data_IF_949183065469
#
_entry.id   IF_949183065469
#
_cell.length_a   1.000
_cell.length_b   1.000
_cell.length_c   1.000
_cell.angle_alpha   90.00
_cell.angle_beta   90.00
_cell.angle_gamma   90.00
#
_symmetry.space_group_name_H-M   'P 1'
#
loop_
_entity.id
_entity.type
_entity.pdbx_description
1 polymer ?
#
# COMPACT_ATOMS: atom_id res chain seq x y z
N UNK A 1 56.47 -18.32 12.07
CA UNK A 1 55.69 -17.33 11.72
C UNK A 1 54.76 -18.19 10.70
N UNK A 2 53.15 -18.20 11.83
CA UNK A 2 52.41 -18.58 10.77
C UNK A 2 51.25 -17.31 11.29
N UNK A 3 50.68 -16.15 11.21
CA UNK A 3 50.25 -15.33 11.92
C UNK A 3 49.11 -15.37 10.89
N UNK A 4 47.95 -15.60 12.06
CA UNK A 4 46.42 -15.61 11.36
C UNK A 4 45.96 -14.81 10.30
N UNK A 5 45.66 -15.91 9.05
CA UNK A 5 44.33 -15.05 8.27
C UNK A 5 43.03 -15.84 8.41
N UNK A 6 42.55 -14.91 9.48
CA UNK A 6 41.09 -15.32 9.62
C UNK A 6 40.76 -13.48 9.11
N UNK A 7 40.53 -13.81 7.70
CA UNK A 7 40.26 -12.93 7.15
C UNK A 7 38.63 -12.80 7.10
N UNK A 8 37.80 -12.02 7.72
CA UNK A 8 36.83 -11.48 8.06
C UNK A 8 35.94 -11.20 6.51
N UNK A 9 35.24 -12.28 6.21
CA UNK A 9 34.13 -12.21 5.44
C UNK A 9 32.67 -11.36 5.76
N UNK A 10 33.00 -10.11 6.03
CA UNK A 10 31.79 -9.45 6.33
C UNK A 10 30.86 -9.48 5.13
N UNK A 11 29.62 -9.99 5.34
CA UNK A 11 28.71 -10.07 4.20
C UNK A 11 28.19 -8.67 4.10
N UNK A 12 28.14 -8.28 3.41
CA UNK A 12 27.56 -7.00 2.40
C UNK A 12 26.55 -7.44 2.66
N UNK A 13 25.39 -7.95 3.19
CA UNK A 13 24.44 -8.09 3.37
C UNK A 13 23.50 -6.10 3.27
N UNK A 14 22.96 -5.93 1.69
CA UNK A 14 22.22 -5.07 2.00
C UNK A 14 20.87 -5.12 3.04
N UNK A 15 21.05 -4.76 4.26
CA UNK A 15 20.08 -4.19 5.01
C UNK A 15 18.55 -3.72 4.07
N UNK A 16 17.79 -4.76 3.74
CA UNK A 16 16.35 -4.62 3.23
C UNK A 16 15.68 -4.18 4.36
N UNK A 17 15.36 -2.67 4.75
CA UNK A 17 14.11 -2.84 5.68
C UNK A 17 12.88 -3.22 5.15
N UNK A 18 12.24 -4.10 5.94
CA UNK A 18 10.75 -4.67 5.54
C UNK A 18 10.17 -3.21 5.11
N UNK A 19 8.98 -3.18 4.23
CA UNK A 19 8.28 -1.97 4.15
C UNK A 19 7.29 -2.00 5.28
N UNK A 20 6.77 -0.86 5.44
CA UNK A 20 6.31 -0.79 6.63
C UNK A 20 4.76 -1.31 6.59
N UNK A 21 4.07 -1.87 7.27
CA UNK A 21 2.30 -2.26 7.32
C UNK A 21 1.66 -0.80 7.84
N UNK A 22 0.98 -0.25 6.44
CA UNK A 22 0.23 0.45 6.88
C UNK A 22 -1.21 0.06 7.75
N UNK A 23 -1.91 -1.04 7.28
CA UNK A 23 -3.29 -1.52 7.43
C UNK A 23 -3.43 -1.89 6.11
N UNK A 24 -4.88 -2.12 6.39
CA UNK A 24 -5.92 -2.87 4.89
C UNK A 24 -6.75 -1.59 4.32
N UNK A 25 -6.61 -1.53 3.44
CA UNK A 25 -7.66 -0.98 2.26
C UNK A 25 -9.03 -1.83 2.22
N UNK A 26 -10.16 -1.76 2.97
CA UNK A 26 -11.23 -2.42 2.95
C UNK A 26 -12.63 -1.64 4.14
N UNK A 27 -13.37 -2.04 2.61
CA UNK A 27 -15.12 -1.64 3.35
C UNK A 27 -15.72 -1.94 4.74
N UNK A 28 -14.94 -3.59 4.70
CA UNK A 28 -15.03 -4.57 5.69
C UNK A 28 -15.20 -3.61 7.23
N UNK A 29 -15.87 -2.94 8.08
CA UNK A 29 -15.97 -2.09 9.08
C UNK A 29 -15.78 -2.97 10.37
N UNK A 30 -15.59 -4.25 10.32
CA UNK A 30 -15.41 -5.49 11.20
C UNK A 30 -13.77 -5.55 11.38
N UNK A 31 -12.86 -5.13 10.37
CA UNK A 31 -12.04 -5.22 10.17
C UNK A 31 -11.15 -4.42 10.64
N UNK A 32 -10.21 -4.95 11.96
CA UNK A 32 -9.77 -4.15 13.27
C UNK A 32 -8.47 -3.24 12.55
N UNK A 33 -8.03 -3.92 11.48
CA UNK A 33 -6.88 -3.21 10.62
C UNK A 33 -7.32 -2.25 9.56
N UNK A 34 -8.47 -2.10 9.06
CA UNK A 34 -9.01 -1.28 8.30
C UNK A 34 -8.80 -0.05 8.49
N UNK A 35 -8.30 0.99 7.56
CA UNK A 35 -7.61 1.85 7.69
C UNK A 35 -9.10 3.43 6.99
N UNK A 36 -10.48 2.09 7.09
CA UNK A 36 -11.66 3.45 7.05
C UNK A 36 -11.87 3.38 8.32
N UNK A 37 -11.82 3.01 9.44
CA UNK A 37 -11.46 2.87 10.81
C UNK A 37 -11.27 4.57 11.47
N UNK A 38 -12.14 5.06 11.95
CA UNK A 38 -12.03 6.32 13.20
C UNK A 38 -11.18 6.21 13.95
N UNK A 39 -11.41 4.79 15.02
CA UNK A 39 -10.37 4.76 15.85
C UNK A 39 -9.81 2.78 15.52
N UNK A 40 -8.63 2.98 15.35
CA UNK A 40 -7.71 1.87 15.30
C UNK A 40 -6.29 2.08 15.28
N UNK A 41 -5.54 0.73 15.18
CA UNK A 41 -3.99 1.32 14.71
C UNK A 41 -3.73 1.65 13.62
N UNK A 42 -4.44 1.43 12.46
CA UNK A 42 -4.39 2.08 11.59
C UNK A 42 -5.38 3.22 10.90
N UNK A 43 -6.57 3.60 11.68
CA UNK A 43 -7.33 4.76 11.54
C UNK A 43 -6.97 6.15 11.04
N UNK A 44 -7.90 6.92 10.98
CA UNK A 44 -7.43 8.46 10.26
C UNK A 44 -6.61 9.28 11.14
N UNK A 45 -6.60 8.53 12.51
CA UNK A 45 -5.67 9.19 13.65
C UNK A 45 -4.54 8.62 13.57
N UNK A 46 -4.00 7.50 13.05
CA UNK A 46 -2.73 6.74 13.12
C UNK A 46 -1.47 7.69 12.29
N UNK A 47 -0.29 7.86 13.17
CA UNK A 47 0.60 8.92 12.30
C UNK A 47 0.99 8.27 11.23
N UNK A 48 1.17 6.82 10.72
CA UNK A 48 1.26 6.61 9.92
C UNK A 48 0.45 6.03 8.65
N UNK A 49 -1.07 6.01 8.84
CA UNK A 49 -2.24 6.08 8.14
C UNK A 49 -1.97 7.13 6.79
N UNK A 50 -2.24 6.18 5.92
CA UNK A 50 -2.22 7.07 4.80
C UNK A 50 -3.59 8.27 4.41
N UNK A 51 -4.69 8.01 5.67
CA UNK A 51 -5.54 9.18 5.54
C UNK A 51 -5.18 10.53 6.46
N UNK A 52 -3.85 10.60 7.23
CA UNK A 52 -3.75 11.19 8.29
C UNK A 52 -2.86 12.02 7.09
N UNK A 53 -3.53 13.01 6.93
CA UNK A 53 -2.92 14.86 6.05
C UNK A 53 -1.74 15.14 7.13
N UNK A 54 -1.27 15.06 8.10
CA UNK A 54 0.19 15.49 8.80
C UNK A 54 0.93 14.18 8.84
N UNK A 55 0.77 12.76 8.28
CA UNK A 55 1.60 11.74 8.60
C UNK A 55 1.99 11.90 7.30
N UNK A 56 3.50 10.91 7.53
CA UNK A 56 4.29 10.48 6.08
C UNK A 56 3.37 9.51 5.08
N UNK A 57 2.76 8.97 4.91
CA UNK A 57 1.74 8.68 4.28
C UNK A 57 1.00 8.97 3.59
N UNK A 58 0.39 10.25 4.64
CA UNK A 58 -0.91 10.72 3.98
C UNK A 58 -0.72 12.31 3.67
N UNK A 59 0.06 12.97 4.13
CA UNK A 59 0.32 14.88 3.91
C UNK A 59 0.52 14.88 2.16
N UNK A 60 0.27 16.14 2.18
CA UNK A 60 0.40 16.64 0.81
C UNK A 60 2.11 16.96 0.37
N UNK A 61 3.03 16.64 1.29
CA UNK A 61 3.94 17.16 0.92
C UNK A 61 5.24 16.19 0.87
N UNK A 62 4.63 15.21 1.62
CA UNK A 62 5.97 13.62 1.83
C UNK A 62 6.25 13.10 0.88
N UNK A 63 7.32 12.78 0.30
CA UNK A 63 7.60 12.18 -0.87
C UNK A 63 6.99 10.40 -0.85
N UNK A 64 6.49 9.94 0.35
CA UNK A 64 6.05 9.00 0.52
C UNK A 64 4.86 8.86 0.27
N UNK A 65 4.09 10.02 0.52
CA UNK A 65 2.35 10.37 0.57
C UNK A 65 1.78 9.44 -0.57
N UNK A 66 0.41 8.33 -0.22
CA UNK A 66 -1.02 8.63 -1.40
C UNK A 66 -1.55 9.68 -2.02
N UNK A 67 -1.53 11.09 -0.80
CA UNK A 67 -2.05 12.15 -1.66
C UNK A 67 -1.08 13.24 -2.08
N UNK A 68 -0.19 13.18 -2.07
CA UNK A 68 1.01 14.05 -2.93
C UNK A 68 1.20 13.42 -4.20
N UNK A 69 0.65 14.28 -5.25
CA UNK A 69 0.84 13.70 -6.92
C UNK A 69 2.53 13.47 -6.97
N UNK A 70 3.02 14.10 -6.18
CA UNK A 70 5.11 14.17 -6.55
C UNK A 70 5.01 13.58 -6.06
N UNK A 71 4.75 12.39 -4.98
CA UNK A 71 5.38 11.59 -4.23
C UNK A 71 6.39 10.80 -5.30
N UNK A 72 7.23 10.49 -4.56
CA UNK A 72 8.40 9.61 -5.55
C UNK A 72 8.05 8.08 -4.84
N UNK A 73 7.73 7.75 -3.71
CA UNK A 73 7.77 6.25 -3.68
C UNK A 73 6.22 6.15 -2.77
N UNK A 74 5.25 6.10 -3.11
CA UNK A 74 3.54 5.89 -2.61
C UNK A 74 3.87 4.62 -2.31
N UNK A 75 2.60 4.58 -1.15
CA UNK A 75 2.11 3.51 -0.48
C UNK A 75 1.84 2.55 -1.68
N UNK A 76 2.21 1.08 -1.84
CA UNK A 76 1.81 0.16 -2.59
C UNK A 76 0.62 -0.96 -1.96
N UNK A 77 -0.47 -1.11 -2.88
CA UNK A 77 -1.27 -2.33 -2.40
C UNK A 77 -0.77 -4.14 -2.92
N UNK A 78 -1.37 -4.36 -2.02
CA UNK A 78 -1.11 -6.15 -2.31
C UNK A 78 -2.49 -6.57 -1.66
N UNK A 79 -2.95 -7.74 -2.67
CA UNK A 79 -3.75 -8.70 -2.38
C UNK A 79 -3.51 -9.75 -1.55
N UNK A 80 -4.19 -10.65 -0.85
CA UNK A 80 -4.08 -11.20 0.32
C UNK A 80 -3.11 -12.76 -0.04
N UNK A 81 -2.85 -13.01 -1.58
CA UNK A 81 -2.12 -13.56 -2.25
C UNK A 81 -0.74 -13.21 -2.35
N UNK A 82 -0.47 -11.80 -1.89
CA UNK A 82 0.74 -10.87 -2.10
C UNK A 82 0.85 -10.60 -3.53
N UNK A 83 0.21 -10.60 -4.55
CA UNK A 83 0.27 -10.42 -6.22
C UNK A 83 0.10 -8.68 -5.86
N UNK A 84 0.75 -7.41 -6.47
CA UNK A 84 0.62 -6.28 -6.62
C UNK A 84 -0.94 -5.96 -7.25
N UNK A 85 -1.04 -4.76 -6.53
CA UNK A 85 -1.87 -4.36 -6.77
C UNK A 85 -2.05 -2.42 -7.56
N UNK A 86 -1.30 -1.90 -7.38
CA UNK A 86 -0.53 -0.57 -7.87
C UNK A 86 -0.17 0.04 -6.67
N UNK A 87 0.20 1.46 -6.60
CA UNK A 87 -0.17 2.54 -5.77
C UNK A 87 -1.05 3.08 -5.34
N UNK A 88 -1.34 3.60 -4.09
CA UNK A 88 -2.25 4.34 -3.34
C UNK A 88 -1.60 5.78 -3.57
N UNK A 89 -1.92 5.93 -4.64
CA UNK A 89 -1.53 7.68 -5.08
C UNK A 89 -2.34 8.32 -5.94
N UNK A 90 -2.68 9.69 -5.79
CA UNK A 90 -3.08 10.71 -6.00
C UNK A 90 -2.82 10.84 -7.69
N UNK A 91 -1.05 10.76 -7.73
CA UNK A 91 -0.85 11.04 -9.09
C UNK A 91 -1.75 9.92 -10.41
N UNK A 92 -2.34 10.74 -10.80
CA UNK A 92 -3.49 10.72 -12.70
C UNK A 92 -2.23 10.17 -13.41
N UNK A 93 -0.56 10.72 -13.62
CA UNK A 93 -0.17 10.38 -14.65
C UNK A 93 1.09 8.93 -14.27
N UNK A 94 1.01 8.44 -12.76
CA UNK A 94 1.73 7.39 -12.59
C UNK A 94 0.85 6.33 -13.24
N UNK A 95 1.79 5.36 -13.98
CA UNK A 95 1.07 4.66 -14.36
C UNK A 95 0.16 3.34 -13.62
N UNK A 96 0.94 2.89 -13.08
CA UNK A 96 0.60 1.79 -11.75
C UNK A 96 -0.06 2.76 -10.65
N UNK A 97 -0.79 3.96 -10.43
CA UNK A 97 -1.80 4.68 -9.77
C UNK A 97 -2.81 4.24 -9.68
N UNK A 98 -3.20 3.83 -8.84
CA UNK A 98 -5.24 3.89 -8.69
C UNK A 98 -6.13 5.12 -9.42
N UNK A 99 -5.14 6.15 -9.04
CA UNK A 99 -6.02 7.22 -9.56
C UNK A 99 -6.00 7.77 -10.83
N UNK A 100 -5.16 7.05 -11.45
CA UNK A 100 -4.48 6.75 -13.23
C UNK A 100 -6.10 6.31 -13.75
N UNK A 101 -6.59 7.12 -14.58
CA UNK A 101 -8.11 6.33 -15.07
C UNK A 101 -7.84 5.47 -16.56
N UNK A 102 -6.54 5.55 -16.94
CA UNK A 102 -5.69 4.86 -18.22
C UNK A 102 -5.23 3.60 -17.98
N UNK A 103 -4.61 3.63 -16.52
CA UNK A 103 -3.52 3.00 -16.03
C UNK A 103 -3.94 1.60 -15.58
N UNK A 104 -3.78 0.75 -15.59
CA UNK A 104 -3.95 -0.97 -15.41
C UNK A 104 -4.55 -0.82 -13.81
N UNK A 105 -4.12 -0.22 -12.73
CA UNK A 105 -4.92 -0.33 -11.21
C UNK A 105 -5.60 0.45 -11.21
N UNK A 106 -5.89 1.98 -11.87
CA UNK A 106 -6.62 2.96 -11.98
C UNK A 106 -8.09 2.89 -13.04
N UNK A 107 -8.23 2.38 -14.24
CA UNK A 107 -8.77 2.10 -15.13
C UNK A 107 -10.48 1.53 -14.46
N UNK A 108 -11.40 2.05 -14.97
CA UNK A 108 -12.81 0.84 -14.47
C UNK A 108 -12.67 0.08 -15.19
N UNK A 109 -12.02 -0.14 -16.77
CA UNK A 109 -12.07 -0.87 -17.71
C UNK A 109 -11.33 -2.03 -17.50
N UNK A 110 -10.24 -1.81 -15.92
CA UNK A 110 -9.18 -2.90 -16.10
C UNK A 110 -9.68 -4.07 -15.16
N UNK A 111 -9.45 -5.17 -15.22
CA UNK A 111 -10.07 -6.62 -14.46
C UNK A 111 -9.07 -5.99 -13.05
N UNK A 112 -8.08 -5.53 -13.22
CA UNK A 112 -7.27 -5.29 -11.81
C UNK A 112 -7.16 -4.16 -11.00
N UNK A 113 -8.46 -3.50 -11.51
CA UNK A 113 -8.66 -2.51 -10.98
C UNK A 113 -9.85 -2.26 -9.75
N UNK A 114 -9.36 -1.46 -8.94
CA UNK A 114 -10.14 -1.53 -7.52
C UNK A 114 -11.77 -1.27 -7.79
N UNK A 115 -11.97 -0.25 -8.81
CA UNK A 115 -13.30 0.42 -9.73
C UNK A 115 -13.83 -0.72 -10.89
N UNK A 116 -13.24 -1.69 -11.05
CA UNK A 116 -13.45 -2.90 -11.73
C UNK A 116 -14.80 -3.68 -11.19
N UNK A 117 -15.79 -3.50 -11.50
CA UNK A 117 -17.21 -4.50 -10.41
C UNK A 117 -17.04 -5.62 -10.72
N UNK A 118 -17.01 -6.15 -11.31
CA UNK A 118 -16.57 -8.00 -12.12
C UNK A 118 -14.82 -8.66 -12.13
N UNK A 119 -13.99 -7.49 -11.03
CA UNK A 119 -12.58 -8.35 -11.41
C UNK A 119 -12.21 -7.74 -10.03
N UNK A 120 -10.89 -6.92 -9.62
CA UNK A 120 -9.95 -6.87 -8.58
C UNK A 120 -11.32 -5.89 -7.59
N UNK A 121 -12.41 -5.26 -7.99
CA UNK A 121 -13.20 -4.83 -7.35
C UNK A 121 -14.53 -5.22 -7.33
N UNK A 122 -14.34 -6.58 -7.44
CA UNK A 122 -16.16 -6.81 -7.44
C UNK A 122 -16.37 -7.46 -5.88
N UNK A 123 -17.63 -6.40 -5.53
CA UNK A 123 -17.85 -6.67 -3.77
C UNK A 123 -18.24 -8.38 -3.19
N UNK A 124 -18.52 -8.85 -4.46
CA UNK A 124 -18.59 -10.25 -3.66
C UNK A 124 -17.46 -11.18 -3.49
N UNK A 125 -16.22 -10.67 -4.14
CA UNK A 125 -15.16 -11.59 -3.84
C UNK A 125 -14.97 -10.93 -2.92
N UNK A 126 -14.16 -12.06 -1.78
CA UNK A 126 -13.66 -12.32 -0.42
C UNK A 126 -12.57 -11.28 -0.28
N UNK A 127 -11.83 -11.14 -1.69
CA UNK A 127 -10.14 -10.46 -1.30
C UNK A 127 -10.22 -9.17 -1.57
N UNK A 128 -11.32 -8.66 -2.21
CA UNK A 128 -12.10 -7.31 -2.65
C UNK A 128 -12.13 -6.69 -1.25
N UNK A 129 -11.29 -5.33 -1.22
CA UNK A 129 -11.89 -4.45 -0.84
C UNK A 129 -13.15 -3.72 -0.88
N UNK A 130 -13.64 -4.10 -1.60
CA UNK A 130 -15.19 -3.72 -1.40
C UNK A 130 -16.25 -4.86 -1.08
N UNK A 131 -15.48 -5.68 -0.32
CA UNK A 131 -16.16 -6.93 -0.07
C UNK A 131 -16.28 -6.33 1.28
N UNK A 132 -17.97 -6.00 1.69
CA UNK A 132 -18.01 -5.75 3.66
C UNK A 132 -17.71 -6.86 4.30
N UNK A 133 -17.39 -7.92 3.93
CA UNK A 133 -16.47 -9.17 5.34
C UNK A 133 -15.70 -9.53 4.43
N UNK A 134 -15.08 -9.16 3.27
CA UNK A 134 -14.01 -9.46 3.12
C UNK A 134 -12.72 -8.62 4.06
N UNK A 135 -11.02 -9.21 4.21
CA UNK A 135 -10.31 -8.35 4.45
C UNK A 135 -9.94 -7.01 3.90
N UNK A 136 -10.03 -7.50 2.50
CA UNK A 136 -9.25 -6.09 1.46
C UNK A 136 -7.88 -6.69 1.41
N UNK A 137 -7.39 -5.38 1.10
CA UNK A 137 -5.83 -5.65 0.52
C UNK A 137 -5.00 -4.76 1.51
N UNK A 138 -3.77 -5.19 1.83
CA UNK A 138 -3.02 -4.89 2.28
C UNK A 138 -2.44 -4.04 1.55
N UNK A 139 -1.86 -2.69 2.55
CA UNK A 139 -1.28 -1.26 2.35
C UNK A 139 0.77 -1.78 3.15
N UNK A 140 1.24 -1.19 2.27
CA UNK A 140 2.69 -1.35 2.47
C UNK A 140 3.11 0.33 2.17
N UNK A 141 4.34 0.70 2.88
CA UNK A 141 4.49 1.71 2.91
C UNK A 141 5.83 2.08 2.00
N UNK A 142 6.00 3.19 1.29
CA UNK A 142 7.03 3.17 0.49
C UNK A 142 8.70 3.71 1.18
N UNK A 143 10.00 3.91 0.75
CA UNK A 143 11.65 3.70 1.12
C UNK A 143 12.09 4.41 0.96
#
# INVERSE_FOLDING_TARGET
MRALLLLSLLLLFPLTVPAEYLGDLSENKLNPDSIFTDLGAYGALSPTSPRNSIGLYGSAVSPYSATNPLAMDPPRLYDQEGNYRGKLSTNTLDPDSVSNPLGRYGSSLSPDSLKHPLGAGNPLDPGSPKNRYGRGWRIEGGQ
#
